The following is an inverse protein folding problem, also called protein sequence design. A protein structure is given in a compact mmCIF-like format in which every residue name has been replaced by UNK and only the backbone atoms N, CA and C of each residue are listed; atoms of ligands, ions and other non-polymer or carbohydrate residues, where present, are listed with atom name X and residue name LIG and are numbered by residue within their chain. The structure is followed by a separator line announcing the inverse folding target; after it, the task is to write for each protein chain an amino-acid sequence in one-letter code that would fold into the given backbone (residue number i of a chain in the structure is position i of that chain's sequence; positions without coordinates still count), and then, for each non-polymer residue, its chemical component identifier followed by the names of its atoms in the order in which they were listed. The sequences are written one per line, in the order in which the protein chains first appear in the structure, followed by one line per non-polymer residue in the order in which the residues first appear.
data_IF_552325565523
#
_entry.id   IF_552325565523
#
_cell.length_a   1.000
_cell.length_b   1.000
_cell.length_c   1.000
_cell.angle_alpha   90.00
_cell.angle_beta   90.00
_cell.angle_gamma   90.00
#
_symmetry.space_group_name_H-M   'P 1'
#
loop_
_entity.id
_entity.type
_entity.pdbx_description
1 polymer ?
#
# COMPACT_ATOMS: atom_id res chain seq x y z
N UNK A 1 -8.21 -1.62 -27.51
CA UNK A 1 -8.40 -0.96 -26.59
C UNK A 1 -7.64 -1.66 -24.86
N UNK A 2 -7.02 -0.51 -24.69
CA UNK A 2 -5.94 -1.01 -23.18
C UNK A 2 -7.29 -0.56 -22.24
N UNK A 3 -7.86 -2.01 -21.85
CA UNK A 3 -8.76 -1.65 -20.18
C UNK A 3 -7.99 -1.64 -19.76
N UNK A 4 -7.59 -0.67 -19.22
CA UNK A 4 -7.04 0.48 -17.81
C UNK A 4 -7.73 -0.66 -16.81
N UNK A 5 -6.61 -1.96 -16.08
CA UNK A 5 -7.23 -2.32 -15.15
C UNK A 5 -7.30 -1.09 -13.86
N UNK A 6 -8.90 -1.20 -13.41
CA UNK A 6 -9.07 -0.13 -12.45
C UNK A 6 -8.87 -1.68 -10.95
N UNK A 7 -8.36 -1.16 -9.78
CA UNK A 7 -8.59 -1.26 -9.14
C UNK A 7 -9.15 -1.02 -7.94
N UNK A 8 -10.24 -1.29 -7.21
CA UNK A 8 -11.29 -0.68 -6.43
C UNK A 8 -10.63 -1.20 -4.81
N UNK A 9 -10.50 -0.52 -3.88
CA UNK A 9 -10.06 -0.65 -2.65
C UNK A 9 -11.06 -1.05 -1.87
N UNK A 10 -11.05 -1.95 -0.53
CA UNK A 10 -12.09 -2.34 0.22
C UNK A 10 -12.64 -0.74 0.65
N UNK A 11 -12.58 0.76 0.41
CA UNK A 11 -12.84 1.72 1.10
C UNK A 11 -13.59 2.41 -0.36
N UNK A 12 -13.93 1.56 -1.34
CA UNK A 12 -14.49 2.23 -2.43
C UNK A 12 -13.98 3.27 -3.82
N UNK A 13 -12.30 3.73 -3.31
CA UNK A 13 -11.47 4.51 -4.08
C UNK A 13 -10.87 3.34 -5.53
N UNK A 14 -10.70 4.26 -6.39
CA UNK A 14 -10.44 3.36 -7.65
C UNK A 14 -9.01 4.06 -8.20
N UNK A 15 -7.87 3.15 -8.09
CA UNK A 15 -6.68 3.52 -8.95
C UNK A 15 -6.16 2.59 -10.05
N UNK A 16 -5.68 3.39 -11.11
CA UNK A 16 -5.37 3.03 -11.97
C UNK A 16 -3.86 1.97 -11.77
N UNK A 17 -4.09 0.42 -11.85
CA UNK A 17 -3.19 -0.73 -11.40
C UNK A 17 -2.19 -0.40 -11.99
N UNK A 18 -1.86 0.13 -13.03
CA UNK A 18 -0.75 0.25 -14.32
C UNK A 18 0.22 1.24 -13.48
N UNK A 19 -0.55 2.39 -13.06
CA UNK A 19 -0.08 3.95 -12.39
C UNK A 19 0.56 3.51 -10.85
N UNK A 20 -0.36 2.91 -10.34
CA UNK A 20 -0.05 2.54 -8.83
C UNK A 20 1.10 1.35 -8.92
N UNK A 21 1.38 0.25 -9.50
CA UNK A 21 2.04 -0.20 -9.67
C UNK A 21 3.54 0.29 -10.35
N UNK A 22 3.90 0.90 -10.66
CA UNK A 22 5.13 2.11 -11.34
C UNK A 22 5.42 2.76 -9.89
N UNK A 23 4.39 3.16 -9.13
CA UNK A 23 4.84 4.48 -8.43
C UNK A 23 5.54 3.29 -7.22
N UNK A 24 4.71 2.19 -6.99
CA UNK A 24 5.69 1.06 -6.05
C UNK A 24 6.61 0.44 -6.38
N UNK A 25 7.08 0.30 -7.84
CA UNK A 25 8.22 -0.27 -8.27
C UNK A 25 9.76 0.58 -8.38
N UNK A 26 8.87 1.86 -8.61
CA UNK A 26 10.08 3.54 -8.57
C UNK A 26 10.51 3.62 -6.49
N UNK A 27 9.38 3.37 -5.83
CA UNK A 27 9.79 3.29 -4.49
C UNK A 27 10.49 1.94 -3.77
N UNK A 28 10.50 0.81 -4.17
CA UNK A 28 11.21 -0.56 -4.24
C UNK A 28 10.18 -1.60 -3.91
N UNK A 29 10.27 -2.31 -5.17
CA UNK A 29 9.66 -3.45 -4.55
C UNK A 29 10.88 -4.06 -4.18
N UNK A 30 12.10 -4.50 -3.53
CA UNK A 30 12.55 -5.53 -2.57
C UNK A 30 12.24 -5.24 -1.30
N UNK A 31 12.43 -3.75 -1.58
CA UNK A 31 12.08 -2.87 0.34
C UNK A 31 10.44 -3.22 0.73
N UNK A 32 9.55 -3.58 -0.20
CA UNK A 32 8.19 -3.76 0.38
C UNK A 32 8.02 -4.80 0.77
N UNK A 33 8.55 -6.09 0.49
CA UNK A 33 8.56 -7.69 0.55
C UNK A 33 9.28 -7.97 1.96
N UNK A 34 10.47 -6.57 1.82
CA UNK A 34 11.35 -6.84 2.85
C UNK A 34 10.56 -6.84 4.49
N UNK A 35 9.98 -5.11 4.03
CA UNK A 35 9.31 -4.54 5.18
C UNK A 35 7.75 -5.18 5.63
N UNK A 36 7.42 -5.55 4.48
CA UNK A 36 5.82 -6.23 4.76
C UNK A 36 6.27 -7.90 5.71
N UNK A 37 7.93 -8.65 5.28
CA UNK A 37 8.08 -9.88 6.00
C UNK A 37 8.64 -9.34 7.62
N UNK A 38 8.89 -7.85 7.71
CA UNK A 38 9.51 -7.35 9.14
C UNK A 38 8.79 -7.33 9.73
N UNK A 39 7.42 -6.41 9.20
CA UNK A 39 5.99 -6.10 9.98
C UNK A 39 5.34 -7.20 10.60
N UNK A 40 5.24 -8.61 9.44
CA UNK A 40 4.51 -9.50 10.25
C UNK A 40 5.32 -10.54 10.79
N UNK A 41 6.53 -10.35 10.65
CA UNK A 41 7.63 -11.52 11.74
C UNK A 41 7.65 -10.76 12.74
N UNK A 42 7.72 -9.43 13.06
CA UNK A 42 8.71 -8.55 14.04
C UNK A 42 8.09 -9.54 15.42
N UNK A 43 9.12 -10.02 15.86
CA UNK A 43 8.59 -10.05 17.67
C UNK A 43 9.40 -9.15 18.04
N UNK A 44 9.84 -7.53 17.81
CA UNK A 44 10.29 -6.26 18.36
C UNK A 44 9.39 -5.63 18.29
N UNK A 45 8.40 -5.00 19.14
CA UNK A 45 7.03 -4.10 18.63
C UNK A 45 7.89 -2.71 17.86
N UNK A 46 9.39 -2.13 17.82
CA UNK A 46 9.80 -1.10 17.77
C UNK A 46 10.35 -1.42 16.34
N UNK A 47 10.52 -2.82 15.84
CA UNK A 47 10.95 -3.01 14.56
C UNK A 47 9.60 -2.73 14.01
N UNK A 48 8.59 -3.62 14.29
CA UNK A 48 7.05 -3.87 13.64
C UNK A 48 6.71 -2.04 13.36
N UNK A 49 6.89 -1.44 14.31
CA UNK A 49 6.14 0.22 14.25
C UNK A 49 7.45 0.79 12.98
N UNK A 50 8.70 1.13 12.98
CA UNK A 50 9.26 1.02 11.93
C UNK A 50 8.88 0.69 10.38
N UNK A 51 9.01 -0.05 10.48
CA UNK A 51 8.59 -1.03 8.78
C UNK A 51 6.98 -0.53 8.75
N UNK A 52 6.10 -0.69 9.62
CA UNK A 52 4.80 -0.21 9.34
C UNK A 52 4.74 1.44 9.31
N UNK A 53 5.59 2.28 9.56
CA UNK A 53 5.83 3.48 9.07
C UNK A 53 6.24 3.76 7.49
N UNK A 54 6.90 3.32 7.62
CA UNK A 54 7.66 3.18 6.27
C UNK A 54 6.29 2.40 4.74
N UNK A 55 6.03 1.35 4.89
CA UNK A 55 4.99 1.45 4.69
C UNK A 55 3.74 1.55 3.82
N UNK A 56 3.35 2.65 5.53
CA UNK A 56 2.39 3.86 4.93
C UNK A 56 2.66 4.65 4.35
N UNK A 57 4.24 5.18 4.34
CA UNK A 57 4.43 6.57 3.42
C UNK A 57 4.57 5.87 1.98
N UNK A 58 4.96 4.99 1.61
CA UNK A 58 5.25 4.07 0.39
C UNK A 58 3.90 4.21 -0.12
N UNK A 59 2.88 3.35 0.95
CA UNK A 59 1.42 3.20 0.08
C UNK A 59 0.51 4.65 0.04
N UNK A 60 1.00 5.43 0.99
CA UNK A 60 0.61 6.97 0.62
C UNK A 60 0.92 7.17 -0.94
N UNK A 61 1.90 7.37 -1.07
CA UNK A 61 2.72 7.99 -2.55
C UNK A 61 2.00 6.80 -3.63
N UNK A 62 2.01 5.67 -3.21
CA UNK A 62 2.03 5.18 -4.73
C UNK A 62 0.32 5.20 -5.26
N UNK A 63 -0.31 5.11 -3.97
CA UNK A 63 -2.42 5.72 -4.04
C UNK A 63 -2.34 6.96 -4.30
N UNK A 64 -1.48 8.18 -3.86
CA UNK A 64 -2.00 9.48 -3.70
C UNK A 64 -2.80 10.00 -2.45
N UNK A 65 -2.93 9.26 -1.67
CA UNK A 65 -3.05 9.27 -0.34
C UNK A 65 -3.05 10.26 0.86
N UNK A 66 -3.71 11.29 0.69
CA UNK A 66 -3.48 12.42 1.67
C UNK A 66 -3.14 11.88 3.84
N UNK A 67 -2.05 12.18 4.01
CA UNK A 67 -2.08 11.80 5.64
C UNK A 67 -3.46 12.43 6.83
N UNK A 68 -3.56 11.60 7.44
CA UNK A 68 -4.81 12.26 8.52
C UNK A 68 -4.81 13.01 8.94
N UNK A 69 -4.51 14.06 8.44
CA UNK A 69 -4.28 15.94 8.85
C UNK A 69 -5.76 16.40 8.27
N UNK A 70 -6.05 15.63 7.16
CA UNK A 70 -7.44 16.32 6.49
C UNK A 70 -8.67 15.90 7.13
N UNK A 71 -9.93 16.08 7.79
CA UNK A 71 -10.98 16.29 8.10
C UNK A 71 -11.72 14.70 7.20
N UNK A 72 -11.83 14.36 5.77
CA UNK A 72 -11.61 13.35 5.45
C UNK A 72 -10.55 12.07 5.37
N UNK A 73 -9.69 12.26 6.47
CA UNK A 73 -7.95 11.77 6.18
C UNK A 73 -8.32 9.89 6.45
N UNK A 74 -7.66 9.30 5.62
CA UNK A 74 -7.51 7.55 5.69
C UNK A 74 -6.22 8.02 6.63
N UNK A 75 -6.69 6.65 7.93
CA UNK A 75 -6.25 6.28 8.79
C UNK A 75 -4.64 5.29 7.56
N UNK A 76 -3.75 5.11 9.08
CA UNK A 76 -2.46 4.24 8.85
C UNK A 76 -2.99 2.83 8.21
N UNK A 77 -3.91 2.20 9.39
CA UNK A 77 -4.66 0.99 9.09
C UNK A 77 -5.24 1.10 7.98
N UNK A 78 -5.94 1.62 7.18
CA UNK A 78 -7.23 2.01 5.75
C UNK A 78 -5.67 1.89 4.48
N UNK A 79 -4.58 2.81 4.99
CA UNK A 79 -3.24 2.64 3.60
C UNK A 79 -2.89 1.25 3.61
N UNK A 80 -2.42 0.90 4.88
CA UNK A 80 -1.65 -1.04 4.88
C UNK A 80 -2.82 -1.86 4.41
N UNK A 81 -3.89 -1.71 4.14
CA UNK A 81 -5.06 -2.49 4.01
C UNK A 81 -5.29 -2.49 2.46
N UNK A 82 -5.57 -1.52 1.94
CA UNK A 82 -5.29 -1.03 0.91
C UNK A 82 -4.06 -1.35 0.12
N UNK A 83 -3.00 -1.24 0.74
CA UNK A 83 -1.97 -1.69 -0.17
C UNK A 83 -2.10 -3.44 -0.07
N UNK A 84 -2.37 -3.92 0.87
CA UNK A 84 -2.26 -5.78 0.95
C UNK A 84 -3.47 -5.94 0.11
N UNK A 85 -4.64 -5.20 -0.17
CA UNK A 85 -5.43 -5.97 -1.07
C UNK A 85 -4.78 -5.62 -2.37
N UNK A 86 -4.59 -4.83 -2.52
CA UNK A 86 -3.36 -4.12 -3.85
C UNK A 86 -2.65 -5.25 -4.28
N UNK A 87 -2.07 -5.27 -3.45
CA UNK A 87 -0.57 -6.65 -3.64
C UNK A 87 -1.40 -8.00 -3.86
N UNK A 88 -2.58 -8.12 -3.09
CA UNK A 88 -3.00 -9.45 -3.66
C UNK A 88 -3.71 -9.60 -4.48
N UNK A 89 -4.15 -8.90 -5.52
CA UNK A 89 -4.34 -8.36 -6.94
C UNK A 89 -3.86 -9.02 -7.78
N UNK A 90 -3.07 -7.83 -7.59
CA UNK A 90 -1.92 -7.84 -8.77
C UNK A 90 -0.52 -9.13 -8.82
N UNK A 91 -0.92 -9.73 -7.58
CA UNK A 91 -0.01 -11.29 -7.51
C UNK A 91 -1.16 -12.28 -7.77
N UNK A 92 -2.43 -11.91 -8.21
CA UNK A 92 -3.11 -13.24 -8.84
C UNK A 92 -3.87 -14.36 -7.98
N UNK A 93 -4.06 -14.02 -6.39
CA UNK A 93 -4.65 -14.08 -5.28
C UNK A 93 -6.28 -13.96 -5.16
N UNK A 94 -6.85 -13.48 -5.95
CA UNK A 94 -7.83 -12.94 -6.12
C UNK A 94 -8.74 -14.37 -7.32
#
# INVERSE_FOLDING_TARGET
MDSKAIFTSSSGLQYDTLATYRKLLIQSQNKINDLLSDWQSATDPLAAAVAEEALVEIARKAFDLKPFSDPAGVTDQVVLDTLTDYLGHVEGKG
#
